data_IF_730380261064
#
_entry.id   IF_730380261064
#
_cell.length_a   1.000
_cell.length_b   1.000
_cell.length_c   1.000
_cell.angle_alpha   90.00
_cell.angle_beta   90.00
_cell.angle_gamma   90.00
#
_symmetry.space_group_name_H-M   'P 1'
#
loop_
_entity.id
_entity.type
_entity.pdbx_description
1 polymer ?
#
# COMPACT_ATOMS: atom_id res chain seq x y z
N UNK A 1 3.25 19.19 -21.02
CA UNK A 1 2.47 18.50 -19.57
C UNK A 1 3.48 17.79 -19.04
N UNK A 2 3.38 16.34 -20.09
CA UNK A 2 3.55 15.34 -19.47
C UNK A 2 5.34 15.09 -18.76
N UNK A 3 6.12 16.24 -19.35
CA UNK A 3 7.78 16.49 -19.05
C UNK A 3 7.71 17.31 -17.42
N UNK A 4 6.55 18.06 -17.29
CA UNK A 4 6.25 18.60 -15.82
C UNK A 4 5.91 17.68 -14.64
N UNK A 5 4.71 16.85 -15.37
CA UNK A 5 4.62 15.60 -14.64
C UNK A 5 5.22 14.77 -14.17
N UNK A 6 6.28 14.52 -15.33
CA UNK A 6 7.22 13.43 -14.99
C UNK A 6 8.67 13.70 -13.80
N UNK A 7 8.40 15.17 -13.98
CA UNK A 7 9.42 15.86 -12.72
C UNK A 7 8.95 15.89 -11.37
N UNK A 8 7.61 16.02 -11.20
CA UNK A 8 7.15 15.95 -10.41
C UNK A 8 6.80 14.59 -9.72
N UNK A 9 6.66 13.58 -10.48
CA UNK A 9 7.18 12.34 -10.16
C UNK A 9 8.65 11.99 -9.29
N UNK A 10 9.66 12.28 -9.57
CA UNK A 10 11.00 12.49 -9.31
C UNK A 10 11.07 13.24 -7.64
N UNK A 11 10.14 14.50 -7.88
CA UNK A 11 10.24 15.05 -6.42
C UNK A 11 9.78 13.88 -5.38
N UNK A 12 8.45 13.42 -5.89
CA UNK A 12 7.89 12.24 -5.04
C UNK A 12 8.62 10.83 -4.60
N UNK A 13 9.74 10.68 -5.31
CA UNK A 13 10.52 9.58 -4.96
C UNK A 13 11.47 10.02 -4.34
N UNK A 14 11.96 11.20 -4.11
CA UNK A 14 13.32 11.96 -3.62
C UNK A 14 12.50 12.23 -1.86
N UNK A 15 11.34 12.68 -1.72
CA UNK A 15 10.32 12.67 -1.21
C UNK A 15 10.18 11.69 -0.44
N UNK A 16 9.56 10.65 -1.09
CA UNK A 16 9.36 9.28 -0.09
C UNK A 16 10.83 8.75 0.39
N UNK A 17 12.19 8.71 -0.31
CA UNK A 17 12.99 8.35 0.13
C UNK A 17 13.98 9.09 1.14
N UNK A 18 13.67 10.35 1.45
CA UNK A 18 13.90 11.42 2.39
C UNK A 18 13.15 11.03 3.70
N UNK A 19 11.62 10.47 3.73
CA UNK A 19 11.56 10.19 4.48
C UNK A 19 11.50 8.73 5.15
N UNK A 20 11.99 7.56 4.34
CA UNK A 20 12.35 6.40 4.23
C UNK A 20 13.82 6.59 5.12
N UNK A 21 14.59 7.33 4.66
CA UNK A 21 16.35 7.88 5.95
C UNK A 21 15.89 8.13 7.37
N UNK A 22 14.56 8.89 7.06
CA UNK A 22 14.45 9.70 8.80
C UNK A 22 14.18 8.33 9.65
N UNK A 23 13.57 7.52 9.20
CA UNK A 23 13.12 6.01 10.18
C UNK A 23 13.63 4.92 9.63
N UNK A 24 14.79 5.00 9.05
CA UNK A 24 15.71 3.70 8.53
C UNK A 24 15.83 2.74 9.42
N UNK A 25 16.51 3.75 11.04
CA UNK A 25 16.87 2.45 11.90
C UNK A 25 15.62 2.58 12.91
N UNK A 26 15.03 2.95 12.45
CA UNK A 26 14.08 3.01 13.96
C UNK A 26 12.90 1.68 13.26
N UNK A 27 12.13 1.44 14.57
CA UNK A 27 11.02 0.00 14.15
C UNK A 27 9.65 0.90 13.45
N UNK A 28 9.58 0.98 12.38
CA UNK A 28 9.13 1.71 11.28
C UNK A 28 8.65 1.06 10.03
N UNK A 29 7.36 1.62 9.75
CA UNK A 29 6.53 1.03 8.50
C UNK A 29 5.91 2.49 7.99
N UNK A 30 6.40 2.32 6.57
CA UNK A 30 5.98 3.81 5.57
C UNK A 30 5.07 3.29 4.82
N UNK A 31 3.94 3.76 4.84
CA UNK A 31 2.76 3.63 3.71
C UNK A 31 3.09 4.59 2.74
N UNK A 32 2.80 4.74 1.65
CA UNK A 32 2.29 5.60 0.23
C UNK A 32 1.27 5.26 -0.40
N UNK A 33 0.84 6.42 -0.43
CA UNK A 33 -0.94 5.80 -1.56
C UNK A 33 -1.14 7.45 -1.87
N UNK A 34 -1.40 7.51 -3.56
CA UNK A 34 -1.87 8.86 -3.78
C UNK A 34 -3.42 8.36 -3.65
N UNK A 35 -3.63 9.81 -3.84
CA UNK A 35 -5.45 10.19 -3.31
C UNK A 35 -6.38 9.71 -4.84
N UNK A 36 -5.97 10.29 -5.85
CA UNK A 36 -5.94 10.00 -6.67
C UNK A 36 -5.24 9.64 -8.34
N UNK A 37 -5.49 9.66 -9.27
CA UNK A 37 -4.29 9.98 -10.17
C UNK A 37 -4.98 11.39 -11.37
N UNK A 38 -4.40 11.21 -12.60
CA UNK A 38 -4.52 12.82 -13.47
C UNK A 38 -4.54 12.23 -14.89
N UNK A 39 -5.07 13.16 -15.29
CA UNK A 39 -5.52 13.14 -16.52
C UNK A 39 -4.62 13.98 -17.59
N UNK A 40 -4.08 13.58 -18.30
CA UNK A 40 -2.71 14.63 -19.07
C UNK A 40 -2.59 14.49 -20.48
N UNK A 41 -3.85 13.78 -20.67
CA UNK A 41 -3.97 13.35 -22.55
C UNK A 41 -4.41 14.95 -23.15
N UNK A 42 -4.91 14.84 -24.57
CA UNK A 42 -5.50 15.82 -25.82
C UNK A 42 -6.80 15.88 -25.10
N UNK A 43 -7.24 15.37 -24.22
CA UNK A 43 -8.92 15.45 -24.23
C UNK A 43 -9.32 16.04 -23.34
N UNK A 44 -8.61 14.46 -22.12
CA UNK A 44 -8.82 15.11 -20.54
C UNK A 44 -7.86 15.71 -20.00
N UNK A 45 -7.99 16.47 -18.78
CA UNK A 45 -7.05 17.48 -18.48
C UNK A 45 -7.41 17.18 -16.74
N UNK A 46 -6.38 16.93 -15.91
CA UNK A 46 -6.45 17.27 -14.41
C UNK A 46 -7.49 15.60 -13.92
N UNK A 47 -8.04 16.36 -12.46
CA UNK A 47 -8.74 15.11 -12.06
C UNK A 47 -10.41 15.65 -11.87
N UNK A 48 -10.57 15.12 -11.26
CA UNK A 48 -12.26 15.73 -10.67
C UNK A 48 -13.39 15.31 -11.46
N UNK A 49 -13.24 14.56 -12.74
CA UNK A 49 -14.30 14.26 -13.47
C UNK A 49 -15.48 13.28 -12.86
N UNK A 50 -16.45 13.54 -13.20
CA UNK A 50 -17.63 12.45 -12.31
C UNK A 50 -17.57 10.81 -12.46
N UNK A 51 -17.37 10.43 -11.38
CA UNK A 51 -17.05 8.93 -11.26
C UNK A 51 -17.42 7.84 -12.18
N UNK A 52 -18.50 8.33 -12.94
CA UNK A 52 -19.29 7.54 -14.20
C UNK A 52 -18.61 7.94 -15.25
N UNK A 53 -18.04 8.72 -15.66
CA UNK A 53 -17.49 9.01 -16.63
C UNK A 53 -15.64 9.36 -16.28
N UNK A 54 -15.29 9.14 -15.46
CA UNK A 54 -13.76 9.29 -15.34
C UNK A 54 -12.87 8.27 -15.87
N UNK A 55 -11.95 8.74 -16.49
CA UNK A 55 -11.22 7.70 -17.21
C UNK A 55 -10.18 7.08 -15.90
N UNK A 56 -9.64 5.76 -16.66
CA UNK A 56 -8.71 5.11 -15.52
C UNK A 56 -7.53 5.39 -15.04
N UNK A 57 -7.18 6.69 -15.66
CA UNK A 57 -6.15 7.25 -15.31
C UNK A 57 -6.24 8.15 -14.30
N UNK A 58 -7.51 8.33 -14.05
CA UNK A 58 -7.71 9.32 -12.50
C UNK A 58 -8.02 8.13 -11.23
N UNK A 59 -8.35 7.10 -11.41
CA UNK A 59 -8.22 5.83 -10.77
C UNK A 59 -7.20 4.98 -10.18
N UNK A 60 -6.36 4.87 -11.23
CA UNK A 60 -4.93 3.94 -11.22
C UNK A 60 -3.64 4.74 -10.49
N UNK A 61 -3.72 4.71 -8.96
CA UNK A 61 -2.62 5.01 -8.26
C UNK A 61 -1.63 4.75 -7.75
N UNK A 62 -0.37 5.12 -7.56
CA UNK A 62 0.68 4.15 -7.13
C UNK A 62 0.52 4.10 -5.24
N UNK A 63 0.67 2.36 -4.62
CA UNK A 63 0.78 2.71 -3.74
C UNK A 63 2.06 1.85 -3.09
N UNK A 64 2.79 1.87 -2.27
CA UNK A 64 4.08 1.34 -1.50
C UNK A 64 4.26 1.14 0.18
N UNK A 65 4.45 0.38 -0.13
CA UNK A 65 4.82 -0.12 1.73
C UNK A 65 6.26 -0.50 1.70
N UNK A 66 7.17 0.33 2.75
CA UNK A 66 8.28 0.07 3.08
C UNK A 66 8.46 -0.47 4.76
N UNK A 67 9.45 -1.25 5.21
CA UNK A 67 9.66 -1.47 6.70
C UNK A 67 11.18 -1.63 6.60
N UNK A 68 11.08 -1.11 8.29
CA UNK A 68 12.37 -0.88 8.49
C UNK A 68 12.94 -2.39 8.80
N UNK A 69 14.69 -2.43 8.72
CA UNK A 69 14.90 -3.64 9.18
C UNK A 69 14.58 -4.35 10.69
N UNK A 70 14.71 -3.11 11.49
CA UNK A 70 14.22 -3.32 13.19
C UNK A 70 13.39 -3.52 13.30
N UNK A 71 12.12 -3.38 12.35
CA UNK A 71 10.42 -3.51 12.77
C UNK A 71 10.47 -5.05 12.26
N UNK A 72 11.52 -5.49 11.01
CA UNK A 72 11.49 -7.14 10.88
C UNK A 72 12.54 -7.87 11.27
N UNK A 73 13.34 -7.45 12.34
CA UNK A 73 13.60 -8.04 13.57
C UNK A 73 12.34 -9.21 14.07
N UNK A 74 11.33 -8.46 14.46
CA UNK A 74 10.27 -9.64 15.17
C UNK A 74 9.79 -10.97 13.81
N UNK A 75 9.46 -12.04 14.08
CA UNK A 75 9.63 -12.83 12.78
C UNK A 75 8.48 -13.26 12.65
N UNK A 76 7.44 -12.02 13.89
CA UNK A 76 5.39 -12.35 12.79
C UNK A 76 5.53 -11.39 11.82
N UNK A 77 6.08 -9.90 12.47
CA UNK A 77 6.63 -8.97 10.90
C UNK A 77 7.34 -8.91 9.97
N UNK A 78 8.21 -10.29 9.69
CA UNK A 78 9.16 -10.60 8.85
C UNK A 78 8.58 -11.66 8.19
N UNK A 79 6.84 -12.19 8.33
CA UNK A 79 6.23 -13.33 7.41
C UNK A 79 5.47 -12.40 6.97
N UNK A 80 4.61 -11.63 7.72
CA UNK A 80 3.62 -10.61 7.39
C UNK A 80 4.37 -9.66 6.23
N UNK A 81 5.54 -9.14 6.07
CA UNK A 81 5.94 -8.89 5.04
C UNK A 81 6.31 -8.91 4.24
N UNK A 82 6.47 -11.01 3.92
CA UNK A 82 6.81 -11.78 3.25
C UNK A 82 5.56 -12.15 2.60
N UNK A 83 4.56 -12.18 3.26
CA UNK A 83 3.25 -12.03 2.34
C UNK A 83 2.62 -11.14 1.72
N UNK A 84 2.76 -10.10 2.23
CA UNK A 84 2.56 -8.54 1.50
C UNK A 84 3.71 -8.66 0.16
N UNK A 85 4.37 -9.52 0.20
CA UNK A 85 5.31 -8.82 -1.29
C UNK A 85 4.66 -10.23 -1.91
N UNK A 86 4.27 -11.34 -1.97
CA UNK A 86 3.48 -12.27 -2.48
C UNK A 86 2.22 -11.43 -2.87
N UNK A 87 1.76 -10.58 -2.42
CA UNK A 87 0.02 -9.84 -2.49
C UNK A 87 0.54 -8.94 -3.83
N UNK A 88 1.77 -8.20 -3.59
CA UNK A 88 2.35 -7.40 -4.64
C UNK A 88 2.58 -8.08 -5.95
N UNK A 89 3.32 -9.24 -5.82
CA UNK A 89 3.72 -10.01 -6.88
C UNK A 89 2.76 -10.53 -7.84
N UNK A 90 1.51 -10.63 -7.40
CA UNK A 90 0.34 -11.25 -8.11
C UNK A 90 -0.15 -10.25 -9.17
N UNK A 91 0.29 -8.76 -9.00
CA UNK A 91 0.07 -7.48 -9.97
C UNK A 91 -1.60 -7.37 -10.09
N UNK A 92 -2.61 -7.66 -8.73
CA UNK A 92 -3.73 -7.27 -8.71
C UNK A 92 -4.38 -6.39 -8.17
N UNK A 93 -5.10 -5.20 -8.76
CA UNK A 93 -5.10 -3.64 -8.20
C UNK A 93 -5.47 -3.78 -6.92
N UNK A 94 -5.32 -3.03 -6.31
CA UNK A 94 -5.58 -2.68 -4.50
C UNK A 94 -6.70 -1.51 -4.98
N UNK A 95 -7.03 -1.49 -3.78
CA UNK A 95 -7.94 -0.20 -3.81
C UNK A 95 -7.69 0.25 -2.21
N UNK A 96 -8.46 1.67 -2.04
CA UNK A 96 -7.90 2.56 -0.67
C UNK A 96 -8.86 1.95 0.43
N UNK A 97 -9.68 1.14 -0.08
CA UNK A 97 -11.22 0.29 1.28
C UNK A 97 -10.38 -0.26 2.02
N UNK A 98 -9.50 -0.53 1.38
CA UNK A 98 -7.86 -2.15 2.24
C UNK A 98 -7.45 -1.63 2.99
N UNK A 99 -6.60 -0.18 2.64
CA UNK A 99 -5.56 -0.02 3.12
C UNK A 99 -5.80 0.60 4.84
N UNK A 100 -7.23 0.92 5.80
CA UNK A 100 -7.05 0.65 6.78
C UNK A 100 -7.19 -0.93 7.44
N UNK A 101 -7.17 -1.72 7.00
CA UNK A 101 -7.29 -2.74 7.67
C UNK A 101 -6.22 -3.49 7.54
N UNK A 102 -5.19 -3.01 6.20
CA UNK A 102 -3.66 -3.63 6.21
C UNK A 102 -3.07 -2.77 6.73
N UNK A 103 -3.23 -1.28 7.51
CA UNK A 103 -1.98 -0.75 8.24
C UNK A 103 -2.46 -0.89 9.58
N UNK A 104 -3.25 -1.89 10.06
CA UNK A 104 -3.84 -2.00 11.67
C UNK A 104 -3.33 -3.27 11.49
N UNK A 105 -3.53 -4.58 10.03
CA UNK A 105 -2.94 -5.07 10.46
C UNK A 105 -1.70 -5.71 10.63
N UNK A 106 -0.80 -5.22 9.47
CA UNK A 106 0.17 -5.20 9.45
C UNK A 106 1.01 -4.62 10.80
N UNK A 107 0.17 -3.56 11.41
CA UNK A 107 0.94 -3.25 13.06
C UNK A 107 0.62 -4.32 14.08
N UNK A 108 -0.26 -5.41 13.72
CA UNK A 108 -0.23 -6.83 14.68
C UNK A 108 -1.59 -6.68 15.58
N UNK A 109 -2.26 -5.74 15.08
CA UNK A 109 -3.83 -5.20 15.71
C UNK A 109 -4.93 -6.55 15.17
N UNK A 110 -5.72 -7.44 15.55
CA UNK A 110 -6.88 -7.65 15.46
C UNK A 110 -8.52 -7.13 16.33
N UNK A 111 -8.93 -7.52 15.19
CA UNK A 111 -10.16 -6.81 15.68
C UNK A 111 -11.55 -8.03 15.79
N UNK A 112 -12.00 -8.57 16.95
CA UNK A 112 -13.09 -9.71 17.57
C UNK A 112 -14.24 -9.72 16.85
N UNK A 113 -14.55 -8.53 16.34
CA UNK A 113 -16.15 -8.32 16.06
C UNK A 113 -16.39 -7.47 14.89
N UNK A 114 -14.94 -7.77 13.81
CA UNK A 114 -15.13 -7.45 12.78
C UNK A 114 -14.56 -5.60 12.19
N UNK A 115 -14.58 -4.85 13.55
CA UNK A 115 -13.59 -3.53 13.34
C UNK A 115 -12.07 -3.17 12.43
N UNK A 116 -11.19 -4.88 12.09
CA UNK A 116 -10.45 -5.13 11.17
C UNK A 116 -11.17 -6.15 10.08
N UNK A 117 -11.14 -5.88 9.13
CA UNK A 117 -11.82 -6.63 8.25
C UNK A 117 -10.26 -7.79 7.69
N UNK A 118 -10.15 -8.85 8.06
CA UNK A 118 -9.14 -9.82 7.49
C UNK A 118 -8.60 -9.83 6.17
N UNK A 119 -9.60 -10.05 5.23
CA UNK A 119 -9.79 -10.15 3.81
C UNK A 119 -9.79 -9.15 2.89
N UNK A 120 -9.09 -8.27 3.85
CA UNK A 120 -8.46 -6.69 2.98
C UNK A 120 -7.38 -6.36 3.65
N UNK A 121 -6.64 -7.36 4.39
CA UNK A 121 -5.37 -7.17 5.43
C UNK A 121 -4.36 -7.70 4.00
N UNK A 122 -3.23 -6.73 3.54
CA UNK A 122 -2.39 -7.56 3.08
C UNK A 122 -1.17 -7.91 3.56
N UNK A 123 -1.35 -8.16 5.08
CA UNK A 123 -0.70 -8.35 6.01
C UNK A 123 -1.04 -9.78 6.97
N UNK A 124 -2.35 -9.84 6.33
CA UNK A 124 -2.67 -11.19 6.40
C UNK A 124 -2.45 -13.08 6.12
N UNK A 125 -1.93 -13.10 6.91
CA UNK A 125 -1.31 -14.90 6.94
C UNK A 125 -2.36 -16.00 7.23
N UNK A 126 -3.30 -16.28 5.79
CA UNK A 126 -4.41 -17.36 6.32
C UNK A 126 -3.77 -18.33 7.46
N UNK A 127 -4.81 -18.59 7.97
CA UNK A 127 -3.93 -19.73 8.92
C UNK A 127 -4.22 -20.84 7.96
N UNK A 128 -2.80 -21.46 7.78
CA UNK A 128 -2.54 -22.59 7.01
C UNK A 128 -3.62 -23.31 7.94
N UNK A 129 -4.63 -24.41 7.73
CA UNK A 129 -5.49 -25.50 8.55
C UNK A 129 -4.30 -26.21 9.20
N UNK A 130 -4.82 -25.59 10.34
CA UNK A 130 -3.32 -26.44 11.62
C UNK A 130 -3.58 -27.89 11.03
N UNK A 131 -2.33 -28.50 10.47
CA UNK A 131 -2.10 -30.08 9.84
C UNK A 131 -2.28 -30.55 11.19
N UNK A 132 -3.47 -31.61 11.17
CA UNK A 132 -3.75 -32.49 12.32
C UNK A 132 -2.75 -32.82 12.93
N UNK A 133 -2.06 -31.96 13.70
CA UNK A 133 -1.27 -32.74 14.63
C UNK A 133 -2.02 -32.64 15.88
N UNK A 134 -2.99 -33.94 15.96
CA UNK A 134 -3.22 -34.76 17.35
C UNK A 134 -4.04 -35.94 16.75
#
# INVERSE_FOLDING_TARGET
MINSYDNSVTYVDHFISSVIDQVRDKKAIVFYAADHGESINEREHLHGTPRELAPPEQFRVPMMVWMSDKYLENPANAQAFAQLKKEADMKVPRRHVELYDTIMGCLGYTSPDGGINENNNWCHIPQAKEAAAN
#
